data_IF_820375494414
#
_entry.id   IF_820375494414
#
_cell.length_a   1.000
_cell.length_b   1.000
_cell.length_c   1.000
_cell.angle_alpha   90.00
_cell.angle_beta   90.00
_cell.angle_gamma   90.00
#
_symmetry.space_group_name_H-M   'P 1'
#
loop_
_entity.id
_entity.type
_entity.pdbx_description
1 polymer ?
#
# COMPACT_ATOMS: atom_id res chain seq x y z
N UNK A 1 -10.65 -6.11 -15.87
CA UNK A 1 -9.61 -6.20 -14.95
C UNK A 1 -10.07 -5.11 -14.00
N UNK A 2 -10.38 -5.22 -12.50
CA UNK A 2 -10.63 -4.61 -12.02
C UNK A 2 -9.75 -4.94 -10.45
N UNK A 3 -9.18 -3.70 -9.50
CA UNK A 3 -8.98 -3.83 -8.02
C UNK A 3 -9.73 -4.04 -7.51
N UNK A 4 -9.25 -5.25 -6.32
CA UNK A 4 -10.75 -5.32 -5.53
C UNK A 4 -10.01 -4.96 -3.96
N UNK A 5 -10.68 -4.46 -3.25
CA UNK A 5 -10.06 -4.10 -1.89
C UNK A 5 -10.53 -4.83 -1.15
N UNK A 6 -10.05 -5.80 -0.43
CA UNK A 6 -10.45 -6.88 0.08
C UNK A 6 -10.29 -6.61 1.99
N UNK A 7 -9.75 -5.56 2.57
CA UNK A 7 -9.70 -5.04 3.77
C UNK A 7 -9.96 -3.80 3.93
N UNK A 8 -10.70 -3.20 4.85
CA UNK A 8 -10.91 -2.19 5.11
C UNK A 8 -10.64 -2.03 6.74
N UNK A 9 -9.48 -1.78 7.11
CA UNK A 9 -9.59 -1.88 9.29
C UNK A 9 -8.03 -0.87 9.32
N UNK A 10 -8.58 -0.25 10.84
CA UNK A 10 -7.37 0.33 11.29
C UNK A 10 -6.49 1.79 10.38
N UNK A 11 -6.87 2.11 9.67
CA UNK A 11 -6.63 2.89 8.04
C UNK A 11 -5.82 2.24 7.25
N UNK A 12 -5.69 0.86 7.13
CA UNK A 12 -4.64 0.37 6.18
C UNK A 12 -5.94 -0.81 5.16
N UNK A 13 -5.49 -0.32 4.20
CA UNK A 13 -6.42 -0.64 2.98
C UNK A 13 -5.76 -1.75 2.14
N UNK A 14 -5.89 -2.98 2.36
CA UNK A 14 -5.87 -4.22 1.09
C UNK A 14 -6.27 -3.87 -0.01
N UNK A 15 -5.46 -3.95 -1.59
CA UNK A 15 -5.76 -3.83 -2.20
C UNK A 15 -5.20 -5.07 -3.22
N UNK A 16 -5.92 -6.05 -3.81
CA UNK A 16 -5.79 -6.88 -4.83
C UNK A 16 -5.64 -6.35 -6.06
N UNK A 17 -4.20 -6.46 -6.45
CA UNK A 17 -4.03 -5.43 -7.92
C UNK A 17 -4.24 -6.53 -9.00
N UNK A 18 -4.75 -7.93 -9.06
CA UNK A 18 -4.89 -8.92 -9.92
C UNK A 18 -4.02 -8.97 -10.61
N UNK A 19 -4.41 -9.46 -12.33
CA UNK A 19 -3.41 -9.92 -13.11
C UNK A 19 -2.65 -9.41 -13.41
N UNK A 20 -2.57 -7.89 -13.94
CA UNK A 20 -2.00 -6.93 -14.13
C UNK A 20 -1.90 -5.28 -13.71
N UNK A 21 -1.26 -4.79 -13.76
CA UNK A 21 -1.02 -2.97 -13.59
C UNK A 21 0.02 -2.42 -14.57
N UNK A 22 -1.04 -2.05 -15.49
CA UNK A 22 -0.06 -1.09 -16.73
C UNK A 22 -1.04 -0.13 -17.28
N UNK A 23 -0.36 0.25 -18.43
CA UNK A 23 -0.73 1.57 -18.93
C UNK A 23 -2.21 1.83 -19.37
N UNK A 24 -3.17 0.53 -18.96
CA UNK A 24 -4.19 0.32 -19.53
C UNK A 24 -5.39 0.47 -18.31
N UNK A 25 -4.78 0.31 -16.65
CA UNK A 25 -5.62 0.47 -16.01
C UNK A 25 -4.78 1.29 -15.13
N UNK A 26 -3.67 2.10 -14.54
CA UNK A 26 -3.26 3.08 -14.15
C UNK A 26 -3.68 4.25 -13.52
N UNK A 27 -5.35 4.36 -14.66
CA UNK A 27 -5.56 5.34 -13.79
C UNK A 27 -6.59 5.08 -13.53
N UNK A 28 -7.43 4.05 -13.19
CA UNK A 28 -8.22 3.62 -12.61
C UNK A 28 -8.10 2.95 -11.19
N UNK A 29 -6.16 2.63 -10.92
CA UNK A 29 -6.15 2.37 -9.90
C UNK A 29 -5.52 3.66 -9.04
N UNK A 30 -5.15 4.48 -9.77
CA UNK A 30 -4.83 6.22 -9.05
C UNK A 30 -6.11 6.88 -8.75
N UNK A 31 -7.17 6.55 -9.33
CA UNK A 31 -8.46 7.17 -8.71
C UNK A 31 -9.30 6.55 -7.73
N UNK A 32 -8.80 5.10 -7.57
CA UNK A 32 -9.28 4.22 -6.76
C UNK A 32 -8.82 4.26 -5.48
N UNK A 33 -7.41 4.60 -5.49
CA UNK A 33 -6.31 4.89 -4.69
C UNK A 33 -6.30 6.35 -3.57
N UNK A 34 -6.91 7.12 -4.47
CA UNK A 34 -8.08 8.68 -4.50
C UNK A 34 -8.70 8.39 -3.33
N UNK A 35 -9.75 7.94 -4.16
CA UNK A 35 -10.63 8.17 -3.19
C UNK A 35 -10.60 7.43 -1.69
N UNK A 36 -9.75 5.76 -1.75
CA UNK A 36 -9.82 5.49 -0.14
C UNK A 36 -8.61 6.60 0.46
N UNK A 37 -7.75 7.55 0.21
CA UNK A 37 -7.25 8.40 1.15
C UNK A 37 -8.04 9.53 1.67
N UNK A 38 -8.71 9.92 0.48
CA UNK A 38 -9.76 11.22 0.79
C UNK A 38 -10.87 10.40 1.75
N UNK A 39 -11.13 9.25 2.03
CA UNK A 39 -11.90 8.29 2.93
C UNK A 39 -10.96 8.34 4.21
N UNK A 40 -10.01 8.77 4.31
CA UNK A 40 -9.02 8.66 5.56
C UNK A 40 -8.18 7.42 5.68
N UNK A 41 -8.24 6.64 4.90
CA UNK A 41 -7.12 6.03 3.94
C UNK A 41 -5.57 6.05 4.27
N UNK A 42 -5.16 5.37 5.13
CA UNK A 42 -3.29 6.15 5.55
C UNK A 42 -2.08 4.94 5.04
N UNK A 43 -2.64 3.65 4.97
CA UNK A 43 -1.51 2.73 4.91
C UNK A 43 -1.92 1.91 3.79
N UNK A 44 -1.10 1.33 2.61
CA UNK A 44 -1.68 0.74 1.91
C UNK A 44 -0.81 -0.91 1.80
N UNK A 45 -1.62 -1.80 1.92
CA UNK A 45 -0.39 -3.09 1.50
C UNK A 45 -1.37 -3.35 0.07
N UNK A 46 -0.35 -3.92 -1.26
CA UNK A 46 -0.92 -3.88 -2.45
C UNK A 46 -0.32 -5.68 -2.68
N UNK A 47 -1.24 -6.50 -2.92
CA UNK A 47 -1.50 -8.10 -3.28
C UNK A 47 -1.06 -7.66 -4.44
N UNK A 48 0.48 -8.96 -4.70
CA UNK A 48 0.31 -8.73 -5.76
C UNK A 48 0.57 -10.82 -6.34
N UNK A 49 -0.06 -11.33 -5.37
CA UNK A 49 -0.16 -12.85 -5.94
C UNK A 49 -0.64 -13.39 -6.69
N UNK A 50 -1.61 -12.88 -7.48
CA UNK A 50 -2.32 -12.99 -9.04
C UNK A 50 -1.30 -12.21 -10.60
N UNK A 51 -0.87 -11.16 -9.82
CA UNK A 51 -0.12 -10.36 -10.54
C UNK A 51 1.33 -10.67 -11.84
N UNK A 52 0.75 -10.78 -13.03
CA UNK A 52 1.92 -11.37 -14.13
C UNK A 52 2.48 -10.25 -14.86
N UNK A 53 2.05 -8.53 -14.83
CA UNK A 53 2.11 -7.83 -15.79
C UNK A 53 2.63 -6.44 -14.71
N UNK A 54 3.65 -6.09 -14.53
CA UNK A 54 3.89 -4.98 -13.97
C UNK A 54 5.22 -3.93 -14.64
N UNK A 55 3.95 -2.66 -15.04
CA UNK A 55 4.91 -1.99 -15.96
C UNK A 55 5.43 -0.54 -15.46
N UNK A 56 5.85 0.09 -16.40
CA UNK A 56 6.58 1.80 -15.91
C UNK A 56 5.62 2.46 -15.62
N UNK A 57 3.96 2.23 -16.00
CA UNK A 57 2.80 3.37 -16.11
C UNK A 57 2.38 3.04 -15.04
N UNK A 58 2.19 1.57 -14.34
CA UNK A 58 1.77 0.95 -13.41
C UNK A 58 2.62 0.84 -11.93
N UNK A 59 4.02 1.08 -12.07
CA UNK A 59 4.77 1.71 -10.75
C UNK A 59 4.88 3.18 -10.53
N UNK A 60 4.06 3.90 -11.59
CA UNK A 60 4.27 5.65 -11.68
C UNK A 60 2.76 5.80 -10.59
N UNK A 61 1.79 4.51 -10.96
CA UNK A 61 0.24 4.54 -10.06
C UNK A 61 0.92 4.26 -8.77
N UNK A 62 1.91 3.15 -8.28
CA UNK A 62 2.12 3.49 -7.15
C UNK A 62 3.11 4.49 -6.66
N UNK A 63 3.72 4.81 -7.46
CA UNK A 63 4.76 6.17 -6.55
C UNK A 63 3.64 7.37 -6.81
N UNK A 64 2.91 7.32 -7.47
CA UNK A 64 1.53 8.84 -7.13
C UNK A 64 0.57 8.53 -5.91
N UNK A 65 0.44 6.98 -5.38
CA UNK A 65 -0.24 6.96 -4.31
C UNK A 65 0.69 7.69 -3.04
N UNK A 66 2.26 6.39 -3.27
CA UNK A 66 3.26 6.37 -2.51
C UNK A 66 3.66 8.12 -1.77
N UNK A 67 3.53 9.15 -2.55
CA UNK A 67 3.59 10.59 -2.93
C UNK A 67 2.36 11.42 -1.77
N UNK A 68 0.98 10.73 -2.24
CA UNK A 68 -0.29 11.22 -1.29
C UNK A 68 0.26 11.00 0.51
N UNK A 69 0.47 9.61 0.62
CA UNK A 69 0.40 9.02 1.91
C UNK A 69 1.54 9.54 2.66
N UNK A 70 2.68 9.58 2.00
CA UNK A 70 4.07 9.45 2.93
C UNK A 70 4.16 11.14 3.53
N UNK A 71 3.64 11.93 3.05
CA UNK A 71 3.77 12.88 3.94
C UNK A 71 3.36 13.24 5.25
N UNK A 72 1.56 12.39 5.66
CA UNK A 72 1.71 12.00 6.93
C UNK A 72 2.00 10.67 7.33
N UNK A 73 2.96 10.45 7.33
CA UNK A 73 3.74 9.43 7.72
C UNK A 73 2.90 7.73 7.42
N UNK A 74 1.99 8.01 5.95
CA UNK A 74 1.57 6.57 5.60
C UNK A 74 2.33 6.02 4.92
N UNK A 75 2.18 4.52 4.77
CA UNK A 75 3.20 3.50 3.91
C UNK A 75 2.35 2.77 3.16
N UNK A 76 3.24 2.62 1.99
CA UNK A 76 2.42 1.68 0.93
C UNK A 76 3.92 0.68 1.02
N UNK A 77 3.28 -0.80 1.42
CA UNK A 77 4.07 -1.74 1.33
C UNK A 77 3.62 -3.13 0.13
N UNK A 78 4.18 -3.83 -0.22
CA UNK A 78 3.97 -4.66 -1.35
C UNK A 78 4.24 -6.28 -0.25
N UNK A 79 2.73 -6.65 -1.03
CA UNK A 79 2.16 -8.44 -0.45
C UNK A 79 2.48 -9.33 -1.38
N UNK A 80 3.08 -10.64 -1.30
CA UNK A 80 2.66 -11.51 -1.90
C UNK A 80 3.33 -11.77 -3.34
N UNK A 81 4.56 -11.10 -3.57
CA UNK A 81 5.13 -10.52 -4.95
C UNK A 81 5.46 -11.82 -5.91
N UNK A 82 4.44 -11.78 -6.70
CA UNK A 82 4.93 -12.83 -7.65
C UNK A 82 5.92 -12.82 -8.61
N UNK A 83 6.70 -13.78 -8.82
CA UNK A 83 7.93 -14.04 -9.71
C UNK A 83 8.10 -12.95 -11.19
N UNK A 84 7.19 -12.59 -11.81
CA UNK A 84 7.18 -11.44 -12.36
C UNK A 84 7.56 -10.23 -11.99
N UNK A 85 6.91 -9.99 -11.01
CA UNK A 85 6.53 -8.76 -10.40
C UNK A 85 7.80 -8.75 -9.75
N UNK A 86 8.47 -9.32 -9.25
CA UNK A 86 9.82 -9.83 -8.32
C UNK A 86 11.30 -9.03 -9.25
N UNK A 87 11.19 -9.26 -10.14
CA UNK A 87 11.89 -8.60 -11.37
C UNK A 87 12.08 -7.70 -11.66
N UNK A 88 10.72 -7.14 -11.60
CA UNK A 88 10.60 -5.38 -12.30
C UNK A 88 10.87 -5.18 -10.67
N UNK A 89 10.72 -5.11 -9.40
CA UNK A 89 11.09 -4.77 -7.85
C UNK A 89 12.42 -4.68 -8.01
N UNK A 90 13.30 -5.84 -8.78
CA UNK A 90 14.57 -5.90 -8.40
C UNK A 90 15.50 -4.75 -9.65
N UNK A 91 15.00 -4.79 -10.60
CA UNK A 91 15.68 -4.25 -11.76
C UNK A 91 15.47 -2.60 -11.51
N UNK A 92 14.16 -2.25 -10.80
CA UNK A 92 13.77 -0.87 -11.08
C UNK A 92 14.14 -0.44 -9.70
N UNK A 93 15.23 -1.67 -8.52
CA UNK A 93 14.99 -1.16 -6.83
C UNK A 93 14.08 -0.56 -6.15
N UNK A 94 12.88 -0.68 -6.80
CA UNK A 94 11.92 -0.41 -5.60
C UNK A 94 11.38 -1.40 -4.52
N UNK A 95 12.83 -1.72 -4.17
CA UNK A 95 12.70 -2.85 -2.50
C UNK A 95 13.50 -1.78 -1.79
N UNK A 96 13.84 -0.54 -2.55
CA UNK A 96 14.39 0.61 -1.27
C UNK A 96 13.77 1.18 -0.81
N UNK A 97 12.05 1.42 -1.28
CA UNK A 97 11.25 2.12 -1.48
C UNK A 97 10.18 1.44 -0.51
N UNK A 98 9.28 0.43 -1.10
CA UNK A 98 8.68 -0.38 -1.06
C UNK A 98 8.90 -1.47 0.41
N UNK A 99 8.88 -1.38 1.41
CA UNK A 99 8.76 -2.90 2.27
C UNK A 99 8.19 -3.87 1.42
N UNK A 100 8.68 -5.13 1.38
CA UNK A 100 7.92 -6.08 1.06
C UNK A 100 7.66 -7.60 2.12
N UNK A 101 6.62 -8.01 1.99
CA UNK A 101 6.40 -9.12 2.87
C UNK A 101 5.46 -10.41 2.04
N UNK A 102 6.21 -11.61 2.48
CA UNK A 102 5.07 -12.66 1.98
C UNK A 102 4.15 -13.10 1.87
N UNK A 103 3.37 -12.40 2.62
CA UNK A 103 1.65 -12.45 2.89
C UNK A 103 1.28 -11.37 2.91
N UNK A 104 -0.03 -11.18 2.97
CA UNK A 104 -0.63 -10.27 3.17
C UNK A 104 -1.08 -9.58 4.92
N UNK A 105 -1.40 -10.92 5.72
CA UNK A 105 -1.31 -11.05 6.67
C UNK A 105 -0.12 -10.13 7.66
N UNK A 106 1.48 -11.25 6.92
CA UNK A 106 2.71 -10.41 7.56
C UNK A 106 2.77 -8.76 7.39
N UNK A 107 2.41 -8.03 6.11
CA UNK A 107 2.33 -7.10 5.79
C UNK A 107 1.24 -6.13 7.15
N UNK A 108 -0.25 -6.66 7.39
CA UNK A 108 -0.63 -6.02 8.04
C UNK A 108 0.01 -5.92 9.31
N UNK A 109 0.46 -7.10 9.60
CA UNK A 109 0.84 -6.99 11.31
C UNK A 109 2.01 -6.28 11.63
N UNK A 110 2.87 -6.00 10.71
CA UNK A 110 4.46 -4.76 10.46
C UNK A 110 3.41 -3.70 10.85
N UNK A 111 2.45 -3.65 10.17
CA UNK A 111 1.83 -1.88 9.46
C UNK A 111 0.98 -1.48 11.12
N UNK A 112 0.75 -2.85 11.85
CA UNK A 112 -0.13 -2.41 13.05
C UNK A 112 0.73 -2.44 14.20
N UNK A 113 2.07 -3.09 14.59
CA UNK A 113 3.22 -2.64 15.43
C UNK A 113 3.72 -1.57 14.93
N UNK A 114 4.06 -1.00 13.70
CA UNK A 114 4.35 0.81 13.66
C UNK A 114 3.44 1.80 13.80
N UNK A 115 2.10 1.53 13.86
CA UNK A 115 1.26 2.69 14.57
C UNK A 115 0.49 2.34 15.74
N UNK A 116 1.20 0.82 16.57
CA UNK A 116 1.72 0.88 18.12
C UNK A 116 2.53 1.84 18.97
N UNK A 117 3.38 2.53 17.81
CA UNK A 117 4.45 3.00 18.24
C UNK A 117 4.07 4.87 18.64
N UNK A 118 2.40 5.11 18.41
CA UNK A 118 1.92 6.39 18.95
C UNK A 118 0.26 6.09 19.39
N UNK A 119 0.78 6.14 20.88
CA UNK A 119 -0.08 6.97 21.80
C UNK A 119 0.10 6.08 23.33
N UNK A 120 0.63 6.75 24.55
CA UNK A 120 -0.42 7.35 25.15
C UNK A 120 -0.53 9.01 24.74
N UNK A 121 -1.80 9.72 24.73
CA UNK A 121 -2.21 10.94 25.02
C UNK A 121 -2.31 10.36 26.80
N UNK A 122 -1.30 11.58 27.32
CA UNK A 122 -1.66 11.17 28.73
C UNK A 122 -2.89 12.22 29.34
N UNK A 123 -3.85 11.86 30.44
CA UNK A 123 -5.08 12.51 30.48
C UNK A 123 -4.39 13.83 31.16
N UNK A 124 -4.36 15.50 30.92
CA UNK A 124 -3.98 15.74 32.27
C UNK A 124 -5.44 16.70 32.62
N UNK A 125 -5.83 15.92 33.59
CA UNK A 125 -6.91 16.16 34.47
C UNK A 125 -5.81 16.48 35.75
N UNK A 126 -5.57 17.91 35.63
CA UNK A 126 -5.91 18.96 37.34
C UNK A 126 -5.71 19.90 37.02
N UNK A 127 -6.92 20.84 37.28
CA UNK A 127 -6.83 22.77 37.37
C UNK A 127 -6.16 22.64 38.96
N UNK A 128 -5.67 22.78 39.45
CA UNK A 128 -5.50 23.62 40.60
C UNK A 128 -6.01 25.23 40.91
#
# INVERSE_FOLDING_TARGET
>A
MSFEITSREDQIITIDIGEALDFRNASEFKQLCKEEVDGGAHHFILDFSETGILDSTGLGGIFSLYRKVSPDDGQVVFASISRPVQVVVQLTRTYKVFQQFPTVEEAREALLEKGSAVSPREPNASEE
#
